data_IF_431738397896
#
_entry.id   IF_431738397896
#
_cell.length_a   1.000
_cell.length_b   1.000
_cell.length_c   1.000
_cell.angle_alpha   90.00
_cell.angle_beta   90.00
_cell.angle_gamma   90.00
#
_symmetry.space_group_name_H-M   'P 1'
#
loop_
_entity.id
_entity.type
_entity.pdbx_description
1 polymer ?
#
# COMPACT_ATOMS: atom_id res chain seq x y z
N UNK A 1 9.45 -26.52 2.16
CA UNK A 1 9.66 -28.17 1.38
C UNK A 1 11.46 -28.15 1.01
N UNK A 2 12.15 -27.62 0.23
CA UNK A 2 13.56 -27.25 0.07
C UNK A 2 14.58 -27.51 1.22
N UNK A 3 14.04 -26.43 1.72
CA UNK A 3 15.10 -26.74 3.11
C UNK A 3 14.94 -27.07 4.47
N UNK A 4 14.30 -27.90 4.51
CA UNK A 4 13.58 -28.94 5.63
C UNK A 4 12.80 -30.16 5.35
N UNK A 5 12.68 -30.36 4.35
CA UNK A 5 12.31 -31.93 3.77
C UNK A 5 13.01 -31.95 1.82
N UNK A 6 14.21 -31.89 2.30
CA UNK A 6 14.96 -32.30 0.86
C UNK A 6 14.66 -33.85 0.37
N UNK A 7 14.71 -34.68 1.16
CA UNK A 7 14.24 -36.15 0.24
C UNK A 7 12.93 -36.02 -0.31
N UNK A 8 11.96 -35.22 0.04
CA UNK A 8 10.41 -34.90 -1.04
C UNK A 8 10.87 -34.23 -2.08
N UNK A 9 11.58 -33.12 -1.90
CA UNK A 9 11.73 -32.42 -2.45
C UNK A 9 12.46 -32.73 -3.98
N UNK A 10 13.58 -33.65 -3.70
CA UNK A 10 14.41 -34.47 -4.85
C UNK A 10 14.20 -35.49 -5.47
N UNK A 11 13.00 -36.23 -4.19
CA UNK A 11 12.74 -37.57 -5.21
C UNK A 11 11.10 -37.56 -5.12
N UNK A 12 10.36 -36.71 -5.07
CA UNK A 12 9.07 -36.65 -5.23
C UNK A 12 8.74 -35.19 -6.48
N UNK A 13 9.21 -34.21 -5.80
CA UNK A 13 8.74 -32.58 -6.42
C UNK A 13 9.41 -32.53 -8.13
N UNK A 14 10.82 -32.74 -7.94
CA UNK A 14 11.65 -32.97 -8.71
C UNK A 14 11.41 -33.74 -9.83
N UNK A 15 10.49 -34.71 -9.71
CA UNK A 15 10.75 -35.73 -10.34
C UNK A 15 9.60 -35.85 -11.33
N UNK A 16 8.75 -35.38 -10.69
CA UNK A 16 7.25 -34.93 -11.17
C UNK A 16 7.54 -33.56 -12.77
N UNK A 17 8.43 -32.82 -11.64
CA UNK A 17 8.30 -31.52 -12.96
C UNK A 17 9.47 -32.10 -13.86
N UNK A 18 10.30 -32.94 -14.10
CA UNK A 18 10.94 -33.77 -15.12
C UNK A 18 10.38 -34.67 -15.99
N UNK A 19 9.79 -35.07 -15.21
CA UNK A 19 8.79 -36.10 -16.22
C UNK A 19 7.12 -36.23 -16.57
N UNK A 20 6.91 -34.91 -15.77
CA UNK A 20 5.26 -34.69 -16.67
C UNK A 20 5.18 -32.97 -17.06
N UNK A 21 4.82 -33.47 -18.46
CA UNK A 21 4.75 -31.99 -19.30
C UNK A 21 3.97 -30.77 -18.56
N UNK A 22 5.02 -29.47 -19.30
CA UNK A 22 4.12 -28.10 -18.84
C UNK A 22 3.42 -27.60 -20.28
N UNK A 23 3.05 -28.46 -20.98
CA UNK A 23 2.21 -27.65 -22.13
C UNK A 23 1.99 -29.76 -22.97
N UNK A 24 0.73 -29.22 -23.09
CA UNK A 24 0.10 -30.38 -24.22
C UNK A 24 -0.72 -29.74 -25.42
N UNK A 25 -1.07 -30.66 -26.55
CA UNK A 25 -1.93 -30.09 -27.25
C UNK A 25 -3.45 -30.30 -26.60
N UNK A 26 -4.18 -28.95 -27.52
CA UNK A 26 -5.38 -29.39 -27.36
C UNK A 26 -6.25 -29.97 -27.25
N UNK A 27 -7.45 -30.13 -27.14
CA UNK A 27 -8.08 -31.07 -27.08
C UNK A 27 -8.83 -31.32 -28.92
N UNK A 28 -8.77 -30.17 -29.38
CA UNK A 28 -8.75 -30.05 -31.08
C UNK A 28 -7.27 -30.28 -32.04
N UNK A 29 -6.41 -30.70 -31.37
CA UNK A 29 -4.73 -31.17 -31.52
C UNK A 29 -4.14 -30.02 -32.26
N UNK A 30 -4.75 -28.73 -32.38
CA UNK A 30 -4.01 -27.24 -32.85
C UNK A 30 -3.07 -26.84 -32.50
N UNK A 31 -3.24 -26.28 -31.15
CA UNK A 31 -2.70 -25.65 -30.96
C UNK A 31 -1.83 -26.28 -28.88
N UNK A 32 -0.76 -25.63 -28.74
CA UNK A 32 -0.02 -26.19 -27.38
C UNK A 32 -0.56 -25.31 -26.72
N UNK A 33 -1.05 -25.81 -25.44
CA UNK A 33 -1.52 -25.35 -24.40
C UNK A 33 -0.99 -25.58 -23.08
N UNK A 34 -0.66 -24.56 -22.10
CA UNK A 34 0.04 -25.20 -20.85
C UNK A 34 -0.71 -25.46 -20.15
N UNK A 35 -0.20 -26.84 -19.46
CA UNK A 35 -1.17 -28.05 -18.49
C UNK A 35 0.13 -27.61 -16.95
N UNK A 36 -0.93 -28.40 -15.93
CA UNK A 36 0.11 -28.44 -14.57
C UNK A 36 0.84 -29.62 -14.34
N UNK A 37 2.00 -29.79 -14.74
CA UNK A 37 2.58 -31.09 -14.43
C UNK A 37 1.98 -31.69 -12.94
N UNK A 38 1.53 -30.99 -11.61
CA UNK A 38 1.35 -31.91 -10.90
C UNK A 38 -0.48 -32.47 -10.98
N UNK A 39 -0.68 -31.69 -12.01
CA UNK A 39 -2.34 -32.10 -11.94
C UNK A 39 -2.34 -33.45 -13.06
N UNK A 40 -1.38 -33.34 -14.09
CA UNK A 40 -1.56 -34.54 -14.75
C UNK A 40 -0.50 -35.89 -13.83
N UNK A 41 0.03 -35.96 -13.09
CA UNK A 41 0.53 -36.86 -12.04
C UNK A 41 -0.50 -37.30 -11.42
N UNK A 42 -1.39 -36.34 -10.83
CA UNK A 42 -2.62 -36.40 -9.91
C UNK A 42 -3.73 -37.18 -10.74
N UNK A 43 -3.89 -37.21 -12.02
CA UNK A 43 -4.69 -37.70 -13.23
C UNK A 43 -3.96 -39.19 -12.83
N UNK A 44 -3.20 -39.66 -12.95
CA UNK A 44 -2.67 -41.01 -13.24
C UNK A 44 -2.14 -41.80 -11.89
N UNK A 45 -1.76 -40.81 -11.29
CA UNK A 45 -1.23 -41.91 -9.92
C UNK A 45 -1.90 -41.03 -8.72
N UNK A 46 -2.63 -39.88 -8.55
CA UNK A 46 -3.57 -39.48 -7.27
C UNK A 46 -2.83 -38.36 -6.70
N UNK A 47 -3.12 -37.95 -5.21
CA UNK A 47 -2.52 -37.50 -4.93
C UNK A 47 -0.74 -37.46 -4.36
N UNK A 48 -0.45 -36.27 -4.59
CA UNK A 48 1.03 -36.33 -4.69
C UNK A 48 1.31 -36.36 -3.07
N UNK A 49 2.44 -37.56 -2.62
CA UNK A 49 2.21 -37.52 -0.97
C UNK A 49 3.82 -37.05 -0.94
N UNK A 50 3.82 -36.89 0.38
CA UNK A 50 5.85 -37.02 1.18
C UNK A 50 6.22 -38.14 0.62
N UNK A 51 7.61 -37.99 0.32
CA UNK A 51 8.58 -39.19 0.34
C UNK A 51 8.35 -40.19 1.84
N UNK A 52 8.08 -41.44 1.55
CA UNK A 52 8.37 -42.26 2.55
C UNK A 52 9.18 -43.68 2.09
N UNK A 53 9.60 -44.48 2.67
CA UNK A 53 10.02 -45.53 2.54
C UNK A 53 9.37 -46.72 2.56
N UNK A 54 8.03 -46.91 2.89
CA UNK A 54 6.71 -47.61 2.62
C UNK A 54 5.83 -47.07 1.96
N UNK A 55 5.97 -45.78 1.31
CA UNK A 55 4.85 -45.33 0.41
C UNK A 55 4.08 -44.97 1.20
N UNK A 56 3.85 -44.81 2.57
CA UNK A 56 2.73 -43.97 3.14
C UNK A 56 2.60 -42.48 3.62
N UNK A 57 2.90 -41.62 2.85
CA UNK A 57 3.64 -40.44 2.86
C UNK A 57 2.09 -39.58 2.79
N UNK A 58 2.02 -38.25 3.71
CA UNK A 58 0.66 -37.56 3.76
C UNK A 58 0.54 -37.01 2.62
N UNK A 59 -0.55 -36.86 2.06
CA UNK A 59 -1.03 -35.96 0.90
C UNK A 59 -0.07 -34.28 0.76
N UNK A 60 0.54 -33.89 -0.10
CA UNK A 60 1.16 -32.47 -0.46
C UNK A 60 -0.49 -31.82 -1.11
N UNK A 61 -0.92 -30.57 -0.27
CA UNK A 61 -1.95 -30.10 -0.99
C UNK A 61 -1.27 -28.74 -1.04
N UNK A 62 -0.14 -28.26 0.03
CA UNK A 62 0.12 -26.70 0.14
C UNK A 62 1.84 -26.59 0.18
N UNK A 63 2.37 -25.90 -0.27
CA UNK A 63 3.67 -25.44 -0.02
C UNK A 63 4.21 -24.20 0.46
N UNK A 64 4.59 -23.96 1.58
CA UNK A 64 5.04 -22.52 2.53
C UNK A 64 6.28 -22.23 1.87
N UNK A 65 6.27 -21.02 1.35
CA UNK A 65 7.80 -20.37 1.10
C UNK A 65 7.95 -19.38 1.35
N UNK A 66 8.94 -18.42 1.47
CA UNK A 66 9.91 -17.14 1.61
C UNK A 66 9.60 -16.56 0.77
N UNK A 67 8.01 -15.09 1.21
CA UNK A 67 7.78 -14.85 -0.08
C UNK A 67 8.64 -13.46 0.06
N UNK A 68 8.46 -12.10 0.98
CA UNK A 68 9.11 -11.29 1.26
C UNK A 68 9.75 -10.71 2.61
N UNK A 69 10.44 -9.77 2.87
CA UNK A 69 11.21 -9.56 3.90
C UNK A 69 9.81 -8.90 4.38
N UNK A 70 9.68 -8.91 5.68
CA UNK A 70 8.97 -8.27 6.29
C UNK A 70 8.49 -6.61 6.75
N UNK A 71 8.02 -6.08 5.96
CA UNK A 71 7.85 -4.46 5.51
C UNK A 71 6.88 -3.68 7.10
N UNK A 72 6.02 -2.76 6.62
CA UNK A 72 5.21 -2.23 7.40
C UNK A 72 3.86 -3.49 7.47
N UNK A 73 3.47 -3.56 8.98
CA UNK A 73 2.25 -4.24 9.11
C UNK A 73 1.74 -3.90 11.08
N UNK A 74 0.60 -5.01 11.10
CA UNK A 74 0.40 -4.90 12.48
C UNK A 74 0.47 -6.18 12.68
N UNK A 75 1.07 -6.36 14.11
CA UNK A 75 1.26 -7.50 14.28
C UNK A 75 0.02 -7.71 15.52
N UNK A 76 -0.04 -8.86 15.44
CA UNK A 76 -1.55 -10.11 15.90
C UNK A 76 -0.58 -11.42 16.61
N UNK A 77 0.55 -11.02 17.01
CA UNK A 77 1.46 -12.56 17.62
C UNK A 77 0.63 -13.30 18.84
N UNK A 78 0.42 -14.60 19.00
CA UNK A 78 -0.52 -14.66 19.56
C UNK A 78 1.03 -15.33 21.07
N UNK A 79 0.68 -15.11 22.36
CA UNK A 79 1.92 -15.33 23.53
C UNK A 79 2.79 -16.35 22.90
N UNK A 80 1.94 -17.53 22.87
CA UNK A 80 2.42 -18.85 22.49
C UNK A 80 3.48 -18.95 21.14
N UNK A 81 3.78 -17.92 20.40
CA UNK A 81 3.97 -18.18 19.02
C UNK A 81 5.52 -18.12 19.35
N UNK A 82 6.47 -18.72 18.42
CA UNK A 82 7.65 -18.71 18.38
C UNK A 82 7.79 -17.70 17.12
N UNK A 83 7.20 -17.64 16.31
CA UNK A 83 7.12 -16.62 15.09
C UNK A 83 6.46 -15.49 14.96
N UNK A 84 6.67 -14.68 14.66
CA UNK A 84 5.49 -13.00 14.53
C UNK A 84 4.54 -13.67 13.48
N UNK A 85 3.14 -13.12 14.18
CA UNK A 85 2.14 -13.63 12.80
C UNK A 85 1.24 -12.18 13.13
N UNK A 86 1.38 -11.60 11.28
CA UNK A 86 1.19 -10.10 11.20
C UNK A 86 -0.04 -10.05 10.22
N UNK A 87 -0.96 -8.74 10.09
CA UNK A 87 -1.70 -8.32 9.06
C UNK A 87 -0.64 -7.75 8.14
N UNK A 88 -0.71 -7.27 6.77
CA UNK A 88 -0.07 -6.49 6.27
C UNK A 88 -1.13 -5.62 5.13
N UNK A 89 -0.80 -4.85 4.28
CA UNK A 89 -1.42 -3.82 3.34
C UNK A 89 -2.31 -3.47 4.76
N UNK A 90 -1.84 -2.19 5.28
CA UNK A 90 -2.49 -1.31 5.90
C UNK A 90 -3.39 -0.34 5.19
N UNK A 91 -4.44 -0.12 5.40
CA UNK A 91 -5.19 0.97 4.52
C UNK A 91 -4.99 2.03 5.32
N UNK A 92 -4.81 3.16 4.37
CA UNK A 92 -4.52 4.85 4.32
C UNK A 92 -5.79 4.92 4.96
N UNK A 93 -6.33 6.09 5.71
CA UNK A 93 -7.26 7.01 6.41
C UNK A 93 -7.27 8.42 5.61
N UNK A 94 -6.12 8.96 5.92
CA UNK A 94 -5.94 10.44 6.07
C UNK A 94 -4.35 10.71 5.84
N UNK A 95 -3.90 12.20 5.05
CA UNK A 95 -2.74 12.38 5.11
C UNK A 95 -3.10 13.88 6.45
N UNK A 96 -1.83 14.60 6.86
CA UNK A 96 -1.70 15.57 7.29
C UNK A 96 -0.64 16.36 7.04
N UNK A 97 -1.26 17.49 6.18
CA UNK A 97 0.18 18.27 5.41
C UNK A 97 0.53 19.24 6.31
N UNK A 98 1.88 19.07 6.32
CA UNK A 98 2.93 20.57 7.34
C UNK A 98 3.88 21.37 6.51
N UNK A 99 3.95 22.58 6.52
CA UNK A 99 4.83 23.37 5.64
C UNK A 99 5.91 23.60 6.84
N UNK A 100 7.30 23.20 6.50
CA UNK A 100 8.89 23.44 7.58
C UNK A 100 9.45 24.81 6.88
N UNK A 101 9.32 25.92 7.88
CA UNK A 101 9.78 27.23 7.66
C UNK A 101 11.34 27.40 7.62
N UNK A 102 12.00 26.24 8.20
CA UNK A 102 13.29 26.32 8.19
C UNK A 102 13.44 25.71 6.68
N UNK A 103 13.36 24.59 5.98
CA UNK A 103 13.47 24.47 4.41
C UNK A 103 12.86 24.80 3.61
N UNK A 104 11.76 25.25 4.09
CA UNK A 104 10.63 25.64 2.91
C UNK A 104 9.68 24.80 2.36
N UNK A 105 10.03 23.59 2.77
CA UNK A 105 9.20 22.73 2.09
C UNK A 105 7.78 22.12 2.56
N UNK A 106 6.87 21.21 2.01
CA UNK A 106 5.94 20.31 2.52
C UNK A 106 6.23 19.17 2.98
N UNK A 107 5.69 19.05 4.05
CA UNK A 107 6.15 17.74 5.28
C UNK A 107 4.80 16.60 5.37
N UNK A 108 4.64 15.84 4.90
CA UNK A 108 3.47 15.13 4.74
C UNK A 108 3.26 13.65 5.57
N UNK A 109 2.47 13.60 6.80
CA UNK A 109 2.14 12.52 7.38
C UNK A 109 1.14 12.28 7.13
N UNK A 110 0.61 10.24 6.79
CA UNK A 110 0.20 9.32 6.75
C UNK A 110 -0.64 8.68 8.00
N UNK A 111 -2.08 9.26 8.42
CA UNK A 111 -2.70 7.63 9.11
C UNK A 111 -3.31 7.25 8.59
N UNK A 112 -3.00 5.82 9.22
CA UNK A 112 -4.11 4.53 8.57
C UNK A 112 -5.09 4.42 9.32
N UNK A 113 -6.04 3.49 9.06
CA UNK A 113 -6.69 3.04 10.20
C UNK A 113 -6.65 2.46 10.86
N UNK A 114 -5.85 2.02 11.46
CA UNK A 114 -5.59 0.47 12.52
C UNK A 114 -4.28 1.69 13.16
N UNK A 115 -4.21 3.05 12.79
CA UNK A 115 -3.51 3.87 13.57
C UNK A 115 -4.74 4.31 14.99
N UNK A 116 -5.96 3.95 15.07
CA UNK A 116 -6.86 4.30 15.70
C UNK A 116 -7.59 3.07 16.40
N UNK A 117 -8.11 3.37 17.54
CA UNK A 117 -8.62 2.83 18.55
C UNK A 117 -9.80 2.84 19.44
N UNK A 118 -10.35 1.91 19.87
CA UNK A 118 -11.53 2.24 21.16
C UNK A 118 -10.38 2.53 22.11
N UNK A 119 -10.66 3.74 23.03
CA UNK A 119 -10.13 3.63 24.11
C UNK A 119 -10.56 3.16 25.43
N UNK A 120 -9.49 2.25 26.06
CA UNK A 120 -10.17 1.17 27.08
C UNK A 120 -10.62 1.95 28.42
N UNK A 121 -12.36 1.53 28.43
CA UNK A 121 -12.67 2.46 29.84
C UNK A 121 -13.76 3.26 29.35
N UNK A 122 -13.57 4.52 28.26
CA UNK A 122 -14.90 5.18 28.27
C UNK A 122 -15.30 4.69 26.46
N UNK A 123 -14.43 3.54 25.77
CA UNK A 123 -15.15 2.98 24.37
C UNK A 123 -15.00 4.46 23.40
N UNK A 124 -14.45 5.32 23.47
CA UNK A 124 -14.06 6.32 22.54
C UNK A 124 -13.38 6.24 20.90
N UNK A 125 -13.24 5.90 20.20
CA UNK A 125 -12.76 5.55 19.11
C UNK A 125 -11.87 6.89 18.30
N UNK A 126 -10.57 6.86 19.08
CA UNK A 126 -9.54 7.99 18.62
C UNK A 126 -8.19 7.64 18.71
N UNK A 127 -7.58 8.60 18.37
CA UNK A 127 -5.94 8.44 18.32
C UNK A 127 -5.57 9.47 19.42
N UNK A 128 -4.56 8.40 20.51
CA UNK A 128 -4.02 9.87 21.47
C UNK A 128 -2.89 10.60 21.06
N UNK A 129 -2.52 12.02 21.68
CA UNK A 129 -1.42 12.57 21.09
C UNK A 129 -0.23 12.27 21.21
N UNK A 130 -0.13 11.35 21.90
CA UNK A 130 1.49 10.32 21.91
C UNK A 130 1.54 9.56 20.96
N UNK A 131 0.25 8.73 20.84
CA UNK A 131 0.98 7.64 19.17
C UNK A 131 0.72 8.57 17.66
N UNK A 132 -0.57 10.19 17.77
CA UNK A 132 0.18 10.86 16.86
C UNK A 132 1.35 11.45 16.74
N UNK A 133 1.94 11.75 17.66
CA UNK A 133 3.16 12.09 17.74
C UNK A 133 4.37 11.58 17.23
N UNK A 134 4.31 10.13 17.81
CA UNK A 134 5.01 9.05 17.51
C UNK A 134 5.02 8.97 16.05
N UNK A 135 4.41 8.65 14.74
CA UNK A 135 4.24 8.63 13.74
C UNK A 135 4.26 9.56 13.37
N UNK A 136 4.41 11.01 13.48
CA UNK A 136 4.86 12.65 13.45
C UNK A 136 6.17 12.70 13.02
N UNK A 137 6.77 12.11 14.10
CA UNK A 137 8.41 11.91 13.70
C UNK A 137 8.54 10.76 13.27
N UNK A 138 8.19 9.48 13.07
CA UNK A 138 8.30 8.38 12.34
C UNK A 138 8.69 9.21 10.63
N UNK A 139 7.29 10.17 10.65
CA UNK A 139 7.24 10.00 9.57
C UNK A 139 7.65 11.54 9.09
N UNK A 140 8.63 11.82 9.52
CA UNK A 140 9.77 12.90 9.50
C UNK A 140 9.29 14.58 9.16
N UNK A 141 8.14 14.85 10.21
CA UNK A 141 7.77 15.92 10.42
C UNK A 141 9.03 16.88 11.31
N UNK A 142 9.39 18.20 11.10
CA UNK A 142 9.84 18.82 11.72
C UNK A 142 9.33 19.30 13.07
N UNK A 143 9.88 19.77 13.88
CA UNK A 143 9.27 20.15 15.64
C UNK A 143 8.90 21.59 14.96
N UNK A 144 9.77 22.12 14.26
CA UNK A 144 8.84 23.73 13.81
C UNK A 144 7.57 23.56 12.77
N UNK A 145 7.47 22.69 11.90
CA UNK A 145 6.37 22.32 10.99
C UNK A 145 5.09 22.98 11.46
N UNK A 146 4.66 23.61 10.72
CA UNK A 146 3.04 24.02 10.77
C UNK A 146 2.45 23.36 10.28
N UNK A 147 1.07 23.16 11.00
CA UNK A 147 0.25 22.17 10.25
C UNK A 147 -0.70 23.19 9.17
N UNK A 148 -0.98 22.61 7.93
CA UNK A 148 -1.41 23.29 6.73
C UNK A 148 -2.89 23.00 6.72
N UNK A 149 -3.42 21.19 6.88
CA UNK A 149 -4.47 21.27 6.24
C UNK A 149 -4.34 19.26 6.31
N UNK A 150 -5.72 18.75 6.65
CA UNK A 150 -6.08 17.77 6.20
C UNK A 150 -6.52 16.94 4.77
N UNK A 151 -5.86 16.03 4.34
CA UNK A 151 -6.23 15.01 3.14
C UNK A 151 -6.89 13.96 3.16
N UNK A 152 -8.20 13.67 2.65
CA UNK A 152 -8.67 12.72 2.74
C UNK A 152 -9.04 12.24 1.40
N UNK A 153 -9.00 10.80 1.70
CA UNK A 153 -9.57 10.07 -0.19
C UNK A 153 -10.32 11.20 -1.15
N UNK A 154 -9.90 11.71 -2.09
CA UNK A 154 -10.87 12.42 -3.12
C UNK A 154 -10.67 13.79 -2.80
N UNK A 155 -10.10 13.90 -1.74
CA UNK A 155 -9.67 15.92 -1.94
C UNK A 155 -9.24 16.40 -2.79
N UNK A 156 -9.24 17.27 -3.47
CA UNK A 156 -8.75 17.93 -4.04
C UNK A 156 -7.54 18.83 -3.49
N UNK A 157 -6.32 18.85 -4.78
CA UNK A 157 -5.35 19.88 -4.13
C UNK A 157 -4.80 20.62 -5.49
N UNK A 158 -4.54 21.78 -5.26
CA UNK A 158 -3.57 22.34 -6.30
C UNK A 158 -2.59 22.42 -6.04
N UNK A 159 -1.73 22.11 -7.26
CA UNK A 159 0.16 22.02 -6.57
C UNK A 159 -0.10 23.21 -7.76
N UNK A 160 0.78 24.04 -7.25
CA UNK A 160 1.75 25.13 -8.03
C UNK A 160 3.15 25.26 -8.04
N UNK A 161 4.00 24.91 -9.15
CA UNK A 161 5.06 25.02 -9.00
C UNK A 161 5.84 26.66 -9.37
N UNK A 162 6.10 27.15 -8.20
CA UNK A 162 6.73 28.68 -8.32
C UNK A 162 8.12 29.04 -8.97
N UNK A 163 7.97 27.82 -9.42
CA UNK A 163 9.91 28.62 -10.21
C UNK A 163 9.18 28.49 -11.78
N UNK A 164 8.66 27.68 -11.98
CA UNK A 164 7.91 27.50 -14.00
C UNK A 164 6.46 28.43 -13.82
N UNK A 165 5.98 28.34 -13.16
CA UNK A 165 4.28 28.86 -12.77
C UNK A 165 3.37 28.03 -13.16
N UNK A 166 3.89 26.66 -13.35
CA UNK A 166 2.98 25.63 -13.52
C UNK A 166 1.92 25.26 -12.49
N UNK A 167 0.92 25.11 -13.13
CA UNK A 167 -0.27 24.75 -11.70
C UNK A 167 -1.17 23.77 -12.90
N UNK A 168 -1.25 22.53 -11.58
CA UNK A 168 -2.39 21.35 -12.13
C UNK A 168 -3.01 21.37 -10.85
N UNK A 169 -4.41 20.94 -10.60
CA UNK A 169 -5.33 19.94 -9.48
C UNK A 169 -5.16 18.45 -9.65
N UNK A 170 -5.23 17.84 -8.91
CA UNK A 170 -5.30 16.61 -8.56
C UNK A 170 -6.08 16.11 -7.36
N UNK A 171 -6.77 15.19 -7.53
CA UNK A 171 -7.48 14.48 -6.71
C UNK A 171 -6.24 13.46 -5.81
N UNK A 172 -6.31 13.43 -4.15
CA UNK A 172 -5.60 13.05 -3.33
C UNK A 172 -6.46 11.66 -2.92
N UNK A 173 -5.21 10.56 -2.98
CA UNK A 173 -5.86 8.74 -3.08
C UNK A 173 -5.07 8.89 -1.65
N UNK A 174 -4.03 8.88 -0.86
CA UNK A 174 -3.19 8.32 -0.29
C UNK A 174 -2.11 8.90 0.02
N UNK A 175 -1.36 9.12 1.36
CA UNK A 175 0.13 8.52 1.80
C UNK A 175 0.26 7.59 1.15
N UNK A 176 1.46 7.23 0.41
CA UNK A 176 2.06 5.74 -0.74
C UNK A 176 3.58 5.21 -0.19
N UNK A 177 4.05 4.67 -0.09
CA UNK A 177 5.35 4.33 0.04
C UNK A 177 5.66 4.71 2.04
N UNK A 178 5.20 3.59 2.43
CA UNK A 178 5.40 3.67 4.02
C UNK A 178 7.47 3.99 4.13
N UNK A 179 7.97 3.62 3.27
CA UNK A 179 9.24 3.66 3.65
C UNK A 179 10.22 4.66 3.40
N UNK A 180 9.21 5.65 2.50
CA UNK A 180 9.86 6.79 1.71
C UNK A 180 8.81 7.86 2.16
N UNK A 181 9.46 8.86 2.79
CA UNK A 181 8.77 10.11 3.54
C UNK A 181 8.22 10.84 2.37
N UNK A 182 6.88 11.47 2.53
CA UNK A 182 6.28 12.64 1.89
C UNK A 182 5.73 12.02 0.97
N UNK A 183 5.67 10.80 0.09
CA UNK A 183 5.03 10.38 -1.22
C UNK A 183 3.57 10.33 -0.64
N UNK A 184 2.91 10.64 -2.14
CA UNK A 184 1.53 10.34 -2.18
C UNK A 184 1.37 9.57 -3.83
N UNK A 185 0.15 8.87 -3.63
CA UNK A 185 -0.59 8.62 -4.58
C UNK A 185 -2.02 9.73 -5.00
N UNK A 186 -1.53 10.00 -5.94
CA UNK A 186 -2.67 10.87 -6.68
C UNK A 186 -3.53 10.80 -8.08
N UNK A 187 -4.74 11.01 -7.93
CA UNK A 187 -5.76 10.73 -9.16
C UNK A 187 -5.73 11.97 -10.03
N UNK A 188 -6.04 11.78 -11.54
CA UNK A 188 -6.66 12.71 -12.70
C UNK A 188 -7.79 13.29 -11.56
N UNK A 189 -8.02 14.95 -11.82
CA UNK A 189 -9.26 15.78 -11.55
C UNK A 189 -10.05 14.82 -12.10
N UNK A 190 -10.47 15.01 -13.61
CA UNK A 190 -11.55 14.86 -14.92
C UNK A 190 -11.83 13.61 -15.26
N UNK A 191 -10.80 12.35 -14.61
CA UNK A 191 -11.03 11.28 -14.71
C UNK A 191 -10.70 10.31 -13.81
N UNK A 192 -11.22 8.68 -13.91
CA UNK A 192 -10.98 7.85 -12.93
C UNK A 192 -9.27 7.37 -12.64
N UNK A 193 -8.31 7.50 -13.72
CA UNK A 193 -7.39 6.62 -13.50
C UNK A 193 -6.31 7.62 -14.35
N UNK A 194 -5.03 8.25 -14.11
CA UNK A 194 -3.95 8.61 -15.77
C UNK A 194 -3.53 7.20 -16.59
N UNK A 195 -3.31 7.40 -17.93
CA UNK A 195 -2.75 6.47 -18.33
C UNK A 195 -1.52 6.37 -17.88
N UNK A 196 -0.24 5.63 -18.58
CA UNK A 196 0.59 4.80 -18.34
C UNK A 196 1.40 5.93 -19.23
N UNK A 197 2.61 6.58 -18.44
CA UNK A 197 3.75 7.08 -19.36
C UNK A 197 2.98 8.75 -19.56
N UNK A 198 1.80 9.23 -19.27
CA UNK A 198 0.88 10.47 -19.19
C UNK A 198 2.08 11.48 -18.93
N UNK A 199 2.48 12.75 -19.53
CA UNK A 199 2.38 13.90 -19.07
C UNK A 199 2.29 14.61 -17.84
N UNK A 200 2.92 14.86 -16.84
CA UNK A 200 2.28 15.64 -15.74
C UNK A 200 2.94 17.35 -15.49
N UNK A 201 3.02 18.04 -14.91
CA UNK A 201 3.94 19.44 -14.33
C UNK A 201 5.56 18.60 -14.46
N UNK A 202 6.35 19.63 -14.58
CA UNK A 202 7.29 19.35 -15.07
C UNK A 202 8.21 18.51 -13.74
N UNK A 203 7.85 19.64 -12.61
CA UNK A 203 8.36 19.26 -11.42
C UNK A 203 8.07 17.66 -10.75
N UNK A 204 7.47 17.18 -11.38
CA UNK A 204 6.48 15.66 -11.15
C UNK A 204 7.02 14.57 -12.54
N UNK A 205 7.59 14.96 -13.78
CA UNK A 205 7.52 14.45 -14.99
C UNK A 205 6.66 13.64 -15.29
N UNK A 206 6.67 11.95 -15.91
CA UNK A 206 5.45 11.39 -16.27
C UNK A 206 4.76 10.50 -14.93
N UNK A 207 3.77 10.21 -15.11
CA UNK A 207 3.05 9.17 -14.58
C UNK A 207 3.96 7.64 -15.04
N UNK A 208 4.07 6.55 -14.01
CA UNK A 208 4.38 5.49 -13.84
C UNK A 208 4.00 4.63 -14.85
N UNK A 209 4.02 3.64 -15.88
CA UNK A 209 3.60 2.96 -17.17
C UNK A 209 2.35 2.13 -16.55
N UNK A 210 2.40 1.50 -15.30
CA UNK A 210 0.99 1.19 -14.60
C UNK A 210 -0.11 2.23 -14.70
N UNK A 211 0.27 3.38 -14.86
CA UNK A 211 -0.59 4.54 -14.88
C UNK A 211 -1.34 5.21 -13.36
N UNK A 212 -0.12 4.51 -12.65
CA UNK A 212 0.25 4.68 -10.44
C UNK A 212 0.84 5.99 -10.70
N UNK A 213 0.29 7.21 -10.12
CA UNK A 213 1.15 8.38 -10.26
C UNK A 213 1.29 8.72 -8.31
N UNK A 214 2.53 8.38 -8.61
CA UNK A 214 3.32 8.41 -7.26
C UNK A 214 4.37 9.71 -6.97
N UNK A 215 4.61 10.52 -6.05
CA UNK A 215 5.25 11.56 -6.39
C UNK A 215 5.44 12.16 -5.07
N UNK A 216 6.59 13.12 -4.83
CA UNK A 216 7.15 13.28 -3.73
C UNK A 216 6.50 15.00 -3.51
N UNK A 217 5.53 15.38 -2.43
CA UNK A 217 4.92 16.60 -2.30
C UNK A 217 6.93 17.20 -1.99
N UNK A 218 7.43 16.67 -0.91
CA UNK A 218 8.72 17.59 -0.22
C UNK A 218 9.75 18.21 -1.48
N UNK A 219 9.28 18.71 -1.92
CA UNK A 219 10.16 19.21 -3.09
C UNK A 219 10.03 21.17 -2.83
N UNK A 220 11.37 21.59 -3.25
CA UNK A 220 11.72 22.87 -3.15
C UNK A 220 10.19 23.55 -4.53
N UNK A 221 10.37 25.07 -4.10
CA UNK A 221 9.32 25.93 -4.95
C UNK A 221 7.77 24.93 -5.24
N UNK A 222 6.79 24.47 -4.25
CA UNK A 222 5.70 24.34 -4.61
C UNK A 222 4.96 24.77 -3.64
N UNK A 223 3.94 25.35 -4.26
CA UNK A 223 2.71 25.61 -3.13
C UNK A 223 1.48 25.00 -3.44
N UNK A 224 1.02 24.29 -2.18
CA UNK A 224 0.21 23.31 -2.52
C UNK A 224 -1.10 24.05 -1.25
N UNK A 225 -2.57 24.17 -1.80
CA UNK A 225 -3.54 24.46 -1.69
C UNK A 225 -4.72 23.16 -1.55
N UNK A 226 -5.47 23.10 -0.35
CA UNK A 226 -6.40 22.04 -0.72
C UNK A 226 -7.46 22.81 -1.59
N UNK A 227 -7.91 22.33 -2.39
CA UNK A 227 -9.06 23.04 -2.98
C UNK A 227 -10.49 22.29 -2.51
N UNK A 228 -11.79 22.95 -2.21
CA UNK A 228 -13.26 22.68 -1.70
C UNK A 228 -14.05 22.73 -2.78
N UNK A 229 -14.89 21.94 -3.22
CA UNK A 229 -15.84 22.13 -4.04
C UNK A 229 -17.24 21.94 -3.41
N UNK A 230 -18.37 22.77 -4.03
CA UNK A 230 -19.51 22.25 -3.19
C UNK A 230 -20.17 21.42 -4.70
N UNK A 231 -21.41 20.95 -4.41
CA UNK A 231 -21.81 19.67 -5.01
C UNK A 231 -22.11 20.11 -6.72
N UNK A 232 -21.58 21.43 -7.00
CA UNK A 232 -21.94 21.82 -8.11
C UNK A 232 -20.51 22.05 -9.31
N UNK A 233 -19.39 21.54 -7.75
CA UNK A 233 -18.02 21.76 -8.47
C UNK A 233 -17.52 23.47 -8.34
N UNK A 234 -18.18 24.55 -7.63
CA UNK A 234 -17.58 25.49 -7.47
C UNK A 234 -16.37 25.46 -6.82
N UNK A 235 -15.07 26.12 -6.58
CA UNK A 235 -14.00 25.81 -6.48
C UNK A 235 -13.57 26.59 -4.74
N UNK A 236 -13.17 26.26 -4.14
CA UNK A 236 -12.54 27.00 -2.81
C UNK A 236 -11.18 26.59 -2.47
N UNK A 237 -10.87 27.85 -2.24
CA UNK A 237 -8.67 27.43 -2.17
C UNK A 237 -9.10 27.42 -0.70
N UNK A 238 -8.26 26.58 -0.15
CA UNK A 238 -7.63 26.51 1.28
C UNK A 238 -6.36 25.85 1.40
N UNK A 239 -5.34 27.63 2.08
CA UNK A 239 -4.25 27.46 2.46
C UNK A 239 -3.49 26.89 3.96
N UNK A 240 -4.70 27.11 4.70
CA UNK A 240 -4.65 26.81 6.15
C UNK A 240 -5.79 26.32 6.58
N UNK A 241 -6.09 25.32 7.29
CA UNK A 241 -6.99 24.76 7.65
C UNK A 241 -7.60 25.77 9.29
N UNK A 242 -6.35 25.61 9.59
CA UNK A 242 -6.47 25.97 10.89
C UNK A 242 -4.93 25.46 12.11
N UNK A 243 -4.58 26.06 13.01
CA UNK A 243 -3.77 25.92 13.74
C UNK A 243 -2.82 24.21 14.41
N UNK A 244 -3.59 23.54 14.31
CA UNK A 244 -3.49 22.02 14.95
C UNK A 244 -4.56 20.90 14.10
N UNK A 245 -4.01 19.67 13.88
CA UNK A 245 -5.18 19.16 13.18
C UNK A 245 -6.13 18.88 14.14
N UNK A 246 -7.09 18.34 13.28
CA UNK A 246 -8.70 17.73 14.08
C UNK A 246 -8.10 16.49 14.33
N UNK A 247 -8.19 15.68 16.00
CA UNK A 247 -8.22 14.68 16.64
C UNK A 247 -9.42 14.22 17.34
N UNK A 248 -10.54 15.03 17.59
CA UNK A 248 -11.60 15.17 18.44
C UNK A 248 -12.18 14.33 17.24
N UNK A 249 -13.04 12.81 17.09
CA UNK A 249 -14.16 12.36 16.68
C UNK A 249 -15.56 12.61 17.20
N UNK A 250 -15.95 13.03 16.97
CA UNK A 250 -17.52 13.19 17.54
C UNK A 250 -18.42 12.01 16.92
N UNK A 251 -19.13 11.02 18.09
CA UNK A 251 -19.82 9.84 17.93
C UNK A 251 -21.10 10.60 17.55
N UNK A 252 -21.34 11.14 16.63
CA UNK A 252 -22.67 11.28 16.23
C UNK A 252 -23.54 9.88 16.81
N UNK A 253 -24.51 9.72 17.24
CA UNK A 253 -24.84 8.84 17.61
C UNK A 253 -25.82 9.11 16.83
N UNK A 254 -26.49 8.63 15.35
CA UNK A 254 -27.53 8.40 14.80
C UNK A 254 -28.77 7.16 15.54
#
# INVERSE_FOLDING_TARGET
>A
MYQKDPLTWENVIEVILRDYPTTKKSEDGKNDVKCNPFEEYRRENGLICKYSKKGKGTPIKSLKYYDKKLGNHISITPKESKNDVVLQSLNPWRADLYFNPDTLKYELMGLKYSDLSFEKGTGKYHISQEKYDEIKEKEGIGKKSEFKFTLYRNDLILIKDTESGEQEIYRFLSRTMPNVKHYVELKPYDKEKFNGGQELMQVFGNVANGGQCLKSLNKPNLSIYKVRTDVLGNKFFVKKEGDKPKLDFKNNKK
#
